data_IF_515405847238
#
_entry.id   IF_515405847238
#
_cell.length_a   1.000
_cell.length_b   1.000
_cell.length_c   1.000
_cell.angle_alpha   90.00
_cell.angle_beta   90.00
_cell.angle_gamma   90.00
#
_symmetry.space_group_name_H-M   'P 1'
#
loop_
_entity.id
_entity.type
_entity.pdbx_description
1 polymer ?
#
# COMPACT_ATOMS: atom_id res chain seq x y z
N UNK A 1 -1.62 13.50 -32.36
CA UNK A 1 -2.08 13.54 -30.99
C UNK A 1 -3.53 13.16 -31.06
N UNK A 2 -3.32 11.32 -31.16
CA UNK A 2 -4.25 10.89 -32.30
C UNK A 2 -5.90 10.09 -31.28
N UNK A 3 -5.53 9.84 -29.74
CA UNK A 3 -6.11 9.08 -29.18
C UNK A 3 -7.42 9.67 -28.81
N UNK A 4 -7.52 11.38 -28.87
CA UNK A 4 -8.70 11.95 -28.38
C UNK A 4 -9.48 11.67 -29.53
N UNK A 5 -9.29 11.79 -30.81
CA UNK A 5 -9.76 11.45 -31.77
C UNK A 5 -10.84 10.26 -32.09
N UNK A 6 -10.22 9.11 -32.18
CA UNK A 6 -10.16 7.93 -31.71
C UNK A 6 -11.79 7.71 -30.84
N UNK A 7 -11.66 8.05 -29.47
CA UNK A 7 -12.08 8.20 -28.53
C UNK A 7 -13.58 8.79 -28.53
N UNK A 8 -13.41 10.16 -29.41
CA UNK A 8 -14.72 10.84 -30.50
C UNK A 8 -15.58 10.04 -30.90
N UNK A 9 -14.92 9.66 -32.15
CA UNK A 9 -15.74 8.33 -33.02
C UNK A 9 -16.29 7.17 -32.46
N UNK A 10 -15.45 6.72 -31.88
CA UNK A 10 -15.85 5.36 -30.46
C UNK A 10 -17.16 5.65 -29.77
N UNK A 11 -17.13 7.12 -29.13
CA UNK A 11 -18.38 7.64 -28.87
C UNK A 11 -19.51 8.40 -29.47
N UNK A 12 -18.98 8.85 -30.26
CA UNK A 12 -20.33 9.30 -31.93
C UNK A 12 -20.74 7.95 -32.22
N UNK A 13 -20.09 6.00 -32.74
CA UNK A 13 -20.62 5.36 -33.00
C UNK A 13 -21.65 4.69 -32.04
N UNK A 14 -21.69 4.87 -30.67
CA UNK A 14 -22.22 4.02 -29.51
C UNK A 14 -23.26 5.54 -29.49
N UNK A 15 -23.28 6.57 -29.16
CA UNK A 15 -24.26 7.71 -29.61
C UNK A 15 -25.55 6.63 -30.70
N UNK A 16 -25.12 6.74 -32.14
CA UNK A 16 -25.92 6.60 -33.13
C UNK A 16 -26.82 5.01 -33.24
N UNK A 17 -25.62 4.01 -32.21
CA UNK A 17 -26.43 2.68 -32.31
C UNK A 17 -27.30 2.63 -30.89
N UNK A 18 -27.24 3.75 -30.06
CA UNK A 18 -28.75 3.98 -28.74
C UNK A 18 -29.88 5.08 -29.14
N UNK A 19 -29.62 5.69 -30.49
CA UNK A 19 -30.68 6.14 -31.48
C UNK A 19 -31.48 5.13 -32.00
N UNK A 20 -30.84 4.51 -32.76
CA UNK A 20 -31.45 2.86 -33.61
C UNK A 20 -32.23 2.10 -32.56
N UNK A 21 -31.59 2.32 -31.26
CA UNK A 21 -32.56 1.15 -30.21
C UNK A 21 -33.45 2.21 -29.33
N UNK A 22 -33.29 3.23 -29.82
CA UNK A 22 -34.35 4.17 -29.07
C UNK A 22 -33.71 4.97 -27.47
N UNK A 23 -32.89 4.16 -27.31
CA UNK A 23 -32.67 5.07 -25.72
C UNK A 23 -31.89 6.25 -25.80
N UNK A 24 -32.81 7.00 -26.30
CA UNK A 24 -32.41 9.00 -26.60
C UNK A 24 -31.63 9.34 -25.02
N UNK A 25 -32.08 8.92 -23.98
CA UNK A 25 -30.96 9.26 -23.02
C UNK A 25 -29.72 8.54 -22.84
N UNK A 26 -29.26 7.21 -23.12
CA UNK A 26 -28.03 6.54 -23.26
C UNK A 26 -26.97 7.49 -24.76
N UNK A 27 -28.02 8.06 -25.91
CA UNK A 27 -27.85 8.53 -27.43
C UNK A 27 -27.29 9.81 -26.97
N UNK A 28 -27.88 10.89 -25.72
CA UNK A 28 -27.62 12.19 -25.41
C UNK A 28 -25.95 12.22 -24.79
N UNK A 29 -25.83 11.17 -23.67
CA UNK A 29 -25.04 10.77 -23.09
C UNK A 29 -23.54 11.18 -24.40
N UNK A 30 -23.40 9.99 -24.71
CA UNK A 30 -22.33 9.64 -25.45
C UNK A 30 -22.24 10.19 -26.36
N UNK A 31 -23.25 11.02 -27.61
CA UNK A 31 -23.20 12.24 -28.33
C UNK A 31 -22.49 13.90 -27.58
N UNK A 32 -23.26 14.15 -26.58
CA UNK A 32 -22.54 14.90 -25.48
C UNK A 32 -20.85 14.78 -25.53
N UNK A 33 -20.52 13.46 -24.93
CA UNK A 33 -19.04 13.17 -25.41
C UNK A 33 -18.44 13.52 -26.02
N UNK A 34 -18.70 12.87 -27.03
CA UNK A 34 -17.89 13.14 -28.47
C UNK A 34 -18.00 14.21 -28.93
N UNK A 35 -18.80 15.77 -28.73
CA UNK A 35 -18.61 16.65 -28.72
C UNK A 35 -17.61 17.46 -28.32
N UNK A 36 -17.31 17.03 -27.01
CA UNK A 36 -16.32 17.59 -25.76
C UNK A 36 -14.63 17.08 -26.37
N UNK A 37 -15.13 15.90 -27.10
CA UNK A 37 -13.36 15.07 -27.79
C UNK A 37 -13.42 15.66 -28.78
N UNK A 38 -14.05 16.06 -29.66
CA UNK A 38 -13.81 16.75 -30.76
C UNK A 38 -15.34 16.92 -30.83
N UNK A 39 -14.75 18.93 -31.18
CA UNK A 39 -15.60 19.72 -32.20
C UNK A 39 -15.92 20.27 -33.70
N UNK A 40 -15.12 19.03 -34.40
CA UNK A 40 -15.04 19.29 -35.77
C UNK A 40 -15.94 18.04 -36.15
N UNK A 41 -16.71 17.27 -35.57
CA UNK A 41 -17.86 16.10 -35.66
C UNK A 41 -19.56 16.72 -35.73
N UNK A 42 -19.95 16.28 -37.51
CA UNK A 42 -21.10 16.47 -37.18
C UNK A 42 -22.24 15.55 -35.65
N UNK A 43 -22.57 16.15 -34.81
CA UNK A 43 -23.20 16.01 -33.60
C UNK A 43 -24.27 16.36 -33.83
N UNK A 44 -24.27 18.46 -33.91
CA UNK A 44 -25.55 19.04 -33.44
C UNK A 44 -26.94 18.65 -34.17
N UNK A 45 -26.70 17.81 -35.43
CA UNK A 45 -27.83 17.29 -35.70
C UNK A 45 -28.38 16.58 -35.37
N UNK A 46 -27.74 15.21 -34.68
CA UNK A 46 -27.77 14.25 -33.88
C UNK A 46 -28.78 14.66 -32.62
N UNK A 47 -28.36 16.30 -32.22
CA UNK A 47 -28.97 16.90 -30.96
C UNK A 47 -30.38 17.22 -31.20
N UNK A 48 -30.40 18.24 -32.40
CA UNK A 48 -31.51 18.84 -32.56
C UNK A 48 -32.54 17.69 -33.35
N UNK A 49 -32.16 16.44 -33.66
CA UNK A 49 -33.35 15.30 -34.04
C UNK A 49 -33.46 14.64 -32.71
N UNK A 50 -32.49 14.53 -31.53
CA UNK A 50 -33.56 14.24 -30.33
C UNK A 50 -34.43 14.99 -29.35
N UNK A 51 -34.23 16.17 -29.79
CA UNK A 51 -35.04 17.11 -29.24
C UNK A 51 -36.35 18.02 -29.73
N UNK A 52 -36.20 17.47 -31.01
CA UNK A 52 -37.23 17.48 -32.12
C UNK A 52 -38.01 16.30 -32.18
N UNK A 53 -37.89 15.14 -31.69
CA UNK A 53 -38.67 13.91 -31.53
C UNK A 53 -39.19 14.06 -29.89
N UNK A 54 -38.72 15.13 -29.05
CA UNK A 54 -39.66 15.25 -27.93
C UNK A 54 -41.09 15.78 -28.57
N UNK A 55 -41.31 16.18 -29.25
CA UNK A 55 -42.86 17.19 -29.43
C UNK A 55 -44.09 16.24 -29.48
N UNK A 56 -44.20 14.69 -30.09
CA UNK A 56 -45.48 13.74 -30.28
C UNK A 56 -45.48 12.72 -29.85
N UNK A 57 -46.46 12.30 -29.03
CA UNK A 57 -46.72 11.37 -28.47
C UNK A 57 -46.30 11.28 -26.86
N UNK A 58 -47.57 10.29 -26.26
CA UNK A 58 -47.70 10.23 -24.81
C UNK A 58 -46.92 8.69 -24.37
N UNK A 59 -46.73 8.61 -23.20
CA UNK A 59 -46.60 7.57 -22.88
C UNK A 59 -47.43 6.14 -22.55
N UNK A 60 -47.37 5.17 -22.52
CA UNK A 60 -48.63 4.09 -22.25
C UNK A 60 -48.36 3.44 -20.36
N UNK A 61 -49.37 4.00 -19.82
CA UNK A 61 -49.68 3.10 -18.23
C UNK A 61 -49.57 1.45 -18.47
N UNK A 62 -48.39 1.04 -18.02
CA UNK A 62 -48.72 0.81 -16.15
C UNK A 62 -49.29 -0.22 -15.98
N UNK A 63 -48.65 -1.25 -15.21
CA UNK A 63 -49.13 -2.58 -14.40
C UNK A 63 -48.89 -2.39 -12.82
N UNK A 64 -49.87 -2.23 -11.94
CA UNK A 64 -49.31 -2.45 -10.54
C UNK A 64 -51.18 -2.73 -9.70
N UNK A 65 -51.12 -3.73 -9.16
CA UNK A 65 -52.00 -3.71 -8.15
C UNK A 65 -50.82 -4.63 -6.61
N UNK A 66 -51.49 -3.88 -5.51
CA UNK A 66 -51.89 -2.81 -4.76
C UNK A 66 -52.13 -2.61 -3.31
N UNK A 67 -52.75 -2.01 -2.36
CA UNK A 67 -54.31 -1.26 -2.32
C UNK A 67 -54.37 0.19 -1.03
N UNK A 68 -55.54 0.41 -1.09
CA UNK A 68 -55.94 0.99 0.15
C UNK A 68 -54.91 1.68 1.05
N UNK A 69 -55.18 2.76 2.43
CA UNK A 69 -56.54 3.20 2.15
C UNK A 69 -55.79 5.12 2.87
N UNK A 70 -57.02 5.64 2.66
CA UNK A 70 -57.07 7.42 2.94
C UNK A 70 -57.08 7.61 4.42
N UNK A 71 -58.04 9.10 4.65
CA UNK A 71 -57.02 9.94 3.86
C UNK A 71 -56.62 11.29 4.90
N UNK A 72 -56.36 12.54 4.13
CA UNK A 72 -56.99 14.19 4.28
C UNK A 72 -55.47 14.31 5.39
N UNK A 73 -55.04 15.86 5.52
CA UNK A 73 -55.59 17.01 5.67
C UNK A 73 -54.34 17.86 5.21
N UNK A 74 -54.24 18.73 4.01
CA UNK A 74 -53.59 19.61 4.02
C UNK A 74 -54.30 21.17 4.59
N UNK A 75 -52.76 22.00 5.43
CA UNK A 75 -53.22 23.02 5.93
C UNK A 75 -52.26 24.25 5.36
N UNK A 76 -52.00 24.89 5.17
CA UNK A 76 -51.57 26.18 4.64
C UNK A 76 -51.11 26.79 5.51
N UNK A 77 -50.09 28.02 5.46
CA UNK A 77 -50.02 29.26 6.62
C UNK A 77 -49.36 28.48 7.30
N UNK A 78 -48.11 29.00 7.96
CA UNK A 78 -47.31 30.73 8.08
C UNK A 78 -45.93 30.88 8.28
N UNK A 79 -45.31 32.02 7.80
CA UNK A 79 -44.05 31.61 7.95
C UNK A 79 -43.42 32.91 9.32
N UNK A 80 -42.94 32.34 9.80
CA UNK A 80 -42.06 33.76 10.94
C UNK A 80 -40.49 33.65 10.83
N UNK A 81 -40.14 34.96 10.86
CA UNK A 81 -38.74 35.71 10.68
C UNK A 81 -37.79 34.84 11.61
N UNK A 82 -36.54 35.43 11.46
CA UNK A 82 -35.66 34.48 11.60
C UNK A 82 -34.90 35.91 13.41
N UNK A 83 -34.86 34.18 13.91
CA UNK A 83 -33.77 34.51 15.04
C UNK A 83 -32.41 33.86 15.04
N UNK A 84 -31.63 33.71 16.11
CA UNK A 84 -29.79 33.22 15.58
C UNK A 84 -29.40 32.23 16.00
N UNK A 85 -28.23 31.67 15.17
CA UNK A 85 -26.95 30.99 15.77
C UNK A 85 -27.21 29.90 16.39
N UNK A 86 -27.04 28.90 16.49
CA UNK A 86 -26.14 27.85 16.85
C UNK A 86 -26.58 25.90 15.98
N UNK A 87 -26.05 25.82 14.65
CA UNK A 87 -25.65 24.50 14.78
C UNK A 87 -25.25 24.47 13.50
N UNK A 88 -23.65 23.85 13.03
CA UNK A 88 -22.96 23.60 11.86
C UNK A 88 -23.65 23.33 10.91
N UNK A 89 -23.27 23.93 9.44
CA UNK A 89 -24.17 23.72 7.91
C UNK A 89 -23.31 22.07 7.92
N UNK A 90 -24.39 21.09 7.75
CA UNK A 90 -24.31 19.38 7.38
C UNK A 90 -23.25 19.59 5.85
N UNK A 91 -22.06 19.74 6.27
CA UNK A 91 -21.29 19.11 4.75
C UNK A 91 -21.14 17.97 4.45
N UNK A 92 -21.89 17.19 4.81
CA UNK A 92 -21.62 15.80 4.91
C UNK A 92 -23.34 15.29 4.08
N UNK A 93 -23.09 13.98 3.26
CA UNK A 93 -24.47 14.16 2.81
C UNK A 93 -24.82 12.52 3.92
N UNK A 94 -26.23 12.32 3.83
CA UNK A 94 -26.68 11.53 4.80
C UNK A 94 -26.85 9.51 4.67
N UNK A 95 -26.19 9.50 3.41
CA UNK A 95 -25.56 8.25 3.37
C UNK A 95 -24.07 8.02 3.59
N UNK A 96 -23.46 8.96 3.82
CA UNK A 96 -21.97 9.27 4.32
C UNK A 96 -22.12 8.49 6.19
N UNK A 97 -23.36 9.41 6.72
CA UNK A 97 -23.95 8.83 7.88
C UNK A 97 -23.98 7.72 8.23
N UNK A 98 -24.78 7.10 7.32
CA UNK A 98 -25.37 5.96 7.47
C UNK A 98 -24.30 4.57 6.90
N UNK A 99 -23.37 4.75 6.13
CA UNK A 99 -22.41 4.03 6.15
C UNK A 99 -21.45 3.89 7.18
N UNK A 100 -21.16 5.38 8.07
CA UNK A 100 -19.58 5.56 9.05
C UNK A 100 -20.81 4.88 10.17
N UNK A 101 -21.62 5.19 10.76
CA UNK A 101 -22.76 4.40 11.54
C UNK A 101 -23.07 2.19 11.68
N UNK A 102 -22.53 2.46 10.02
CA UNK A 102 -22.66 1.04 10.08
C UNK A 102 -21.56 0.45 10.20
N UNK A 103 -20.30 1.16 9.50
CA UNK A 103 -18.88 0.66 9.88
C UNK A 103 -18.49 0.58 11.25
N UNK A 104 -18.86 1.57 12.28
CA UNK A 104 -18.94 1.66 13.67
C UNK A 104 -19.81 0.62 14.39
N UNK A 105 -20.49 -0.12 14.22
CA UNK A 105 -21.95 -0.94 14.33
C UNK A 105 -21.30 -1.86 14.40
N UNK A 106 -20.38 -2.89 13.46
CA UNK A 106 -19.44 -4.15 12.87
C UNK A 106 -18.35 -4.09 13.58
N UNK A 107 -18.00 -5.18 14.04
CA UNK A 107 -16.91 -5.29 15.17
C UNK A 107 -15.98 -6.21 14.00
N UNK A 108 -16.37 -7.45 13.10
CA UNK A 108 -15.92 -8.14 12.52
C UNK A 108 -15.09 -7.65 11.50
N UNK A 109 -13.77 -7.91 11.30
CA UNK A 109 -12.87 -7.06 9.93
C UNK A 109 -13.61 -7.37 8.50
N UNK A 110 -14.03 -8.37 8.30
CA UNK A 110 -14.41 -8.96 7.18
C UNK A 110 -15.69 -8.33 7.15
N UNK A 111 -16.30 -7.87 7.58
CA UNK A 111 -18.54 -6.80 7.98
C UNK A 111 -17.57 -5.98 7.64
N UNK A 112 -16.74 -5.15 8.50
CA UNK A 112 -16.30 -3.75 8.23
C UNK A 112 -15.81 -3.96 6.50
N UNK A 113 -15.12 -4.49 6.09
CA UNK A 113 -14.88 -3.93 4.47
C UNK A 113 -15.93 -4.58 3.40
N UNK A 114 -16.96 -5.22 4.42
CA UNK A 114 -18.12 -5.86 3.39
C UNK A 114 -17.43 -7.19 2.82
N UNK A 115 -16.78 -7.71 2.98
CA UNK A 115 -16.31 -9.23 2.30
C UNK A 115 -16.91 -10.36 3.31
N UNK A 116 -17.29 -11.04 2.51
CA UNK A 116 -17.00 -12.82 3.11
C UNK A 116 -15.67 -13.36 3.51
N UNK A 117 -15.40 -14.49 4.29
CA UNK A 117 -14.33 -15.25 5.34
C UNK A 117 -13.52 -15.60 3.93
N UNK A 118 -14.20 -16.60 3.26
CA UNK A 118 -13.93 -17.33 1.85
C UNK A 118 -13.19 -15.62 0.93
N UNK A 119 -12.88 -14.63 1.14
CA UNK A 119 -12.03 -13.96 0.13
C UNK A 119 -10.91 -13.53 -0.16
N UNK A 120 -10.22 -13.24 -1.22
CA UNK A 120 -9.07 -13.21 -1.48
C UNK A 120 -8.54 -12.19 -1.01
N UNK A 121 -7.03 -11.84 -0.91
CA UNK A 121 -5.93 -10.91 -0.78
C UNK A 121 -6.54 -9.51 -1.44
N UNK A 122 -6.89 -10.02 -3.04
CA UNK A 122 -6.90 -8.78 -3.60
C UNK A 122 -8.50 -8.23 -3.82
N UNK A 123 -9.63 -9.45 -3.11
CA UNK A 123 -10.99 -8.58 -2.98
C UNK A 123 -10.70 -7.53 -1.72
N UNK A 124 -9.84 -7.68 -0.65
CA UNK A 124 -9.22 -7.23 0.44
C UNK A 124 -8.98 -6.08 0.17
N UNK A 125 -8.01 -5.46 -0.36
CA UNK A 125 -7.51 -4.65 -1.47
C UNK A 125 -8.30 -3.87 -1.91
N UNK A 126 -9.38 -4.24 -3.12
CA UNK A 126 -10.53 -3.82 -3.34
C UNK A 126 -11.48 -2.99 -2.33
N UNK A 127 -11.69 -3.47 -1.36
CA UNK A 127 -12.85 -3.43 -0.85
C UNK A 127 -12.25 -2.35 -0.06
N UNK A 128 -11.17 -2.06 0.29
CA UNK A 128 -10.39 -1.27 1.40
C UNK A 128 -9.97 0.11 0.57
N UNK A 129 -10.00 -0.14 -0.88
CA UNK A 129 -9.97 1.28 -1.69
C UNK A 129 -10.91 1.81 -1.84
N UNK A 130 -12.38 0.88 -1.97
CA UNK A 130 -13.88 1.51 -2.27
C UNK A 130 -14.24 2.47 -0.70
N UNK A 131 -13.89 1.65 0.55
CA UNK A 131 -14.05 2.04 1.67
C UNK A 131 -13.46 3.41 1.95
N UNK A 132 -12.26 3.31 1.95
CA UNK A 132 -11.47 4.18 2.51
C UNK A 132 -11.88 5.78 1.74
N UNK A 133 -11.86 5.35 0.22
CA UNK A 133 -12.08 7.07 -0.26
C UNK A 133 -13.93 7.69 0.17
N UNK A 134 -14.58 6.48 0.85
CA UNK A 134 -15.79 6.97 1.34
C UNK A 134 -15.87 7.60 2.89
N UNK A 135 -14.95 7.09 3.79
CA UNK A 135 -14.57 7.33 5.03
C UNK A 135 -13.63 8.46 5.30
N UNK A 136 -12.97 8.78 3.99
CA UNK A 136 -11.67 9.57 3.80
C UNK A 136 -11.40 10.93 4.48
N UNK A 137 -11.31 11.60 5.85
CA UNK A 137 -11.98 12.74 6.22
C UNK A 137 -11.84 14.15 6.07
N UNK A 138 -10.81 14.11 4.67
CA UNK A 138 -11.09 15.19 3.62
C UNK A 138 -12.33 15.31 2.93
N UNK A 139 -12.88 14.23 2.40
CA UNK A 139 -13.31 14.38 1.40
C UNK A 139 -15.22 13.64 2.29
N UNK A 140 -15.23 13.43 3.87
CA UNK A 140 -16.15 13.02 4.41
C UNK A 140 -16.52 13.53 5.67
N UNK A 141 -17.12 14.86 5.88
CA UNK A 141 -16.91 15.44 7.36
C UNK A 141 -18.13 15.07 8.34
N UNK A 142 -18.85 14.19 8.19
CA UNK A 142 -19.93 13.52 9.12
C UNK A 142 -19.30 13.01 10.53
N UNK A 143 -19.50 13.07 11.28
CA UNK A 143 -19.14 13.22 12.97
C UNK A 143 -18.82 11.58 13.29
N UNK A 144 -17.47 10.79 13.21
CA UNK A 144 -17.31 9.70 13.25
C UNK A 144 -16.32 9.09 12.15
N UNK A 145 -16.59 10.21 11.33
CA UNK A 145 -15.54 9.81 9.90
C UNK A 145 -14.06 8.89 9.95
N UNK A 146 -13.35 9.95 10.96
CA UNK A 146 -11.96 9.42 11.30
C UNK A 146 -11.97 7.97 12.10
N UNK A 147 -12.78 7.60 13.18
CA UNK A 147 -13.17 6.15 13.73
C UNK A 147 -13.15 5.23 12.67
N UNK A 148 -14.22 5.81 12.04
CA UNK A 148 -14.45 4.68 10.29
C UNK A 148 -13.56 4.94 10.06
N UNK A 149 -12.59 5.57 10.10
CA UNK A 149 -11.36 5.23 8.85
C UNK A 149 -10.70 4.66 9.54
N UNK A 150 -10.36 4.48 11.02
CA UNK A 150 -9.42 4.23 11.62
C UNK A 150 -9.77 2.40 11.86
N UNK A 151 -11.01 2.10 11.74
CA UNK A 151 -11.59 1.12 11.76
C UNK A 151 -11.49 -0.04 10.30
N UNK A 152 -11.54 0.71 9.11
CA UNK A 152 -11.45 0.19 8.04
C UNK A 152 -9.72 -0.20 7.70
N UNK A 153 -8.81 1.02 8.03
CA UNK A 153 -7.43 0.50 8.09
C UNK A 153 -7.11 -0.44 9.14
N UNK A 154 -7.34 -0.54 10.39
CA UNK A 154 -6.89 -1.62 10.92
C UNK A 154 -7.78 -3.13 10.21
N UNK A 155 -8.96 -3.12 10.63
CA UNK A 155 -9.13 -4.24 9.12
C UNK A 155 -8.43 -4.62 8.34
N UNK A 156 -7.67 -3.86 7.29
CA UNK A 156 -6.92 -3.85 6.29
C UNK A 156 -5.47 -4.22 6.64
N UNK A 157 -4.94 -3.85 7.68
CA UNK A 157 -3.93 -4.06 8.30
C UNK A 157 -3.59 -5.92 8.58
N UNK A 158 -5.14 -6.42 9.46
CA UNK A 158 -5.02 -7.84 9.84
C UNK A 158 -5.01 -8.34 8.61
N UNK A 159 -6.50 -8.15 7.43
CA UNK A 159 -6.44 -9.08 6.52
C UNK A 159 -6.05 -9.01 5.33
N UNK A 160 -5.53 -7.97 4.96
CA UNK A 160 -4.63 -7.55 3.82
C UNK A 160 -3.27 -7.96 3.29
N UNK A 161 -2.65 -9.40 4.18
CA UNK A 161 -1.70 -10.27 3.97
C UNK A 161 -2.05 -11.55 4.74
N UNK A 162 -1.33 -12.36 3.89
CA UNK A 162 -1.69 -13.97 4.25
C UNK A 162 -1.69 -14.46 5.47
N UNK A 163 -0.71 -14.27 6.13
CA UNK A 163 0.15 -14.40 7.44
C UNK A 163 -0.81 -13.76 8.35
N UNK A 164 -0.87 -12.58 8.65
CA UNK A 164 -2.00 -12.28 9.34
C UNK A 164 -3.67 -12.11 9.12
N UNK A 165 -4.02 -12.47 7.87
CA UNK A 165 -5.39 -13.18 7.73
C UNK A 165 -5.86 -14.38 8.69
N UNK A 166 -4.49 -15.28 8.28
CA UNK A 166 -4.77 -16.70 9.16
C UNK A 166 -4.40 -16.42 10.50
N UNK A 167 -3.39 -15.15 11.09
CA UNK A 167 -3.61 -15.51 12.52
C UNK A 167 -5.06 -14.60 13.08
N UNK A 168 -5.51 -13.80 12.33
CA UNK A 168 -6.54 -13.48 12.66
C UNK A 168 -8.04 -14.29 13.06
N UNK A 169 -7.79 -15.06 11.70
CA UNK A 169 -8.28 -16.96 11.07
C UNK A 169 -8.43 -17.20 12.70
N UNK A 170 -7.41 -17.80 13.12
CA UNK A 170 -7.16 -18.40 13.92
C UNK A 170 -7.23 -18.08 15.60
N UNK A 171 -6.84 -16.88 15.80
CA UNK A 171 -7.26 -16.38 16.94
C UNK A 171 -8.67 -15.69 17.50
N UNK A 172 -9.73 -15.48 16.52
CA UNK A 172 -10.44 -15.16 16.34
C UNK A 172 -11.02 -13.40 17.39
N UNK A 173 -12.15 -13.27 17.22
CA UNK A 173 -12.57 -11.44 17.86
C UNK A 173 -11.76 -10.99 19.02
N UNK A 174 -11.26 -11.83 19.64
CA UNK A 174 -10.35 -11.55 21.13
C UNK A 174 -9.27 -10.93 21.25
N UNK A 175 -8.45 -10.58 20.04
CA UNK A 175 -7.52 -9.48 20.04
C UNK A 175 -7.76 -8.40 20.57
N UNK A 176 -8.44 -8.31 21.87
CA UNK A 176 -8.77 -6.49 22.76
C UNK A 176 -7.19 -6.32 22.79
N UNK A 177 -6.55 -5.25 22.14
CA UNK A 177 -5.26 -5.09 21.56
C UNK A 177 -4.86 -3.56 20.32
N UNK A 178 -4.73 -2.69 21.13
CA UNK A 178 -4.30 -2.13 22.45
C UNK A 178 -4.82 -0.64 22.91
N UNK A 179 -5.80 -0.64 23.70
CA UNK A 179 -5.27 0.68 24.32
C UNK A 179 -4.81 0.80 25.21
N UNK A 180 -3.81 1.31 25.49
CA UNK A 180 -3.15 1.99 26.51
C UNK A 180 -3.17 1.21 27.89
N UNK A 181 -2.17 0.62 28.53
CA UNK A 181 -1.99 0.09 29.61
C UNK A 181 -0.46 1.12 30.05
N UNK A 182 -0.76 2.09 30.06
CA UNK A 182 0.27 3.69 30.78
C UNK A 182 -0.13 3.95 32.08
N UNK A 183 0.33 2.95 33.22
CA UNK A 183 0.61 2.91 34.12
C UNK A 183 1.23 1.98 34.94
N UNK A 184 3.06 2.50 35.50
CA UNK A 184 3.92 1.76 36.47
C UNK A 184 4.36 0.80 36.20
N UNK A 185 5.56 0.39 35.59
CA UNK A 185 6.74 0.46 36.60
C UNK A 185 8.34 0.47 35.88
N UNK A 186 8.87 0.31 36.99
CA UNK A 186 9.91 1.50 36.58
C UNK A 186 11.32 0.87 35.37
N UNK A 187 12.20 1.77 35.15
CA UNK A 187 13.72 1.89 34.44
C UNK A 187 14.01 0.38 34.83
N UNK A 188 14.31 -0.65 34.54
CA UNK A 188 15.53 -1.16 34.70
C UNK A 188 15.33 -3.08 33.84
N UNK A 189 15.42 -2.53 32.51
CA UNK A 189 15.88 -4.27 32.11
C UNK A 189 16.08 -3.72 30.51
N UNK A 190 17.10 -3.59 30.08
CA UNK A 190 17.72 -3.55 28.76
C UNK A 190 17.35 -4.88 28.13
N UNK A 191 16.73 -5.44 27.31
CA UNK A 191 16.60 -6.65 26.72
C UNK A 191 16.12 -6.39 25.35
N UNK A 192 16.84 -6.34 23.77
CA UNK A 192 16.69 -6.79 22.65
C UNK A 192 15.42 -7.25 22.08
N UNK A 193 14.33 -5.87 21.96
CA UNK A 193 13.66 -6.59 21.28
C UNK A 193 12.23 -5.30 21.17
N UNK A 194 12.40 -4.23 20.58
CA UNK A 194 12.09 -3.09 20.32
C UNK A 194 11.74 -2.29 18.81
N UNK A 195 12.05 -2.78 17.94
CA UNK A 195 11.75 -2.46 16.32
C UNK A 195 10.76 -2.52 15.91
N UNK A 196 9.48 -3.14 16.21
CA UNK A 196 8.46 -3.07 15.88
C UNK A 196 7.10 -2.74 16.18
N UNK A 197 7.64 -1.84 17.12
CA UNK A 197 6.58 -0.81 17.79
C UNK A 197 6.90 0.64 17.92
N UNK A 198 6.92 0.94 16.76
CA UNK A 198 7.33 2.78 17.04
C UNK A 198 5.99 2.78 15.82
N UNK A 199 4.89 3.58 15.70
CA UNK A 199 3.83 3.89 15.02
C UNK A 199 4.57 4.24 13.79
N UNK A 200 4.25 3.27 12.62
CA UNK A 200 4.46 3.62 10.97
C UNK A 200 2.55 4.20 11.15
N UNK A 201 2.36 5.32 10.81
CA UNK A 201 1.08 5.91 10.51
C UNK A 201 0.88 5.02 9.41
N UNK A 202 -0.29 4.36 9.19
CA UNK A 202 -1.07 4.16 7.80
C UNK A 202 -1.71 4.87 7.06
N UNK A 203 -1.81 6.30 7.49
CA UNK A 203 -2.14 7.52 6.93
C UNK A 203 -0.63 7.71 6.01
N UNK A 204 0.69 7.78 6.59
CA UNK A 204 2.00 7.55 6.03
C UNK A 204 2.28 6.60 5.47
N UNK A 205 1.95 5.46 4.86
CA UNK A 205 1.78 4.38 4.31
C UNK A 205 1.09 4.81 3.08
N UNK A 206 -0.08 5.12 3.55
CA UNK A 206 -1.46 5.71 2.58
C UNK A 206 -0.96 6.77 1.80
N UNK A 207 -0.10 7.54 1.99
CA UNK A 207 0.17 8.68 0.77
C UNK A 207 1.38 8.93 0.54
N UNK A 208 2.11 8.01 0.38
CA UNK A 208 3.39 7.31 -0.07
C UNK A 208 2.92 6.52 -0.70
N UNK A 209 2.33 5.49 -0.81
CA UNK A 209 2.14 4.99 -1.75
C UNK A 209 0.62 5.12 -2.95
N UNK A 210 -0.68 6.05 -2.37
CA UNK A 210 -1.15 6.32 -3.41
C UNK A 210 -1.68 7.67 -4.04
N UNK A 211 -0.47 8.75 -3.73
CA UNK A 211 -0.20 10.24 -4.07
C UNK A 211 0.92 10.48 -4.75
N UNK A 212 2.35 9.50 -5.20
CA UNK A 212 2.66 9.37 -6.88
C UNK A 212 3.94 10.57 -6.06
N UNK A 213 4.32 10.91 -4.83
CA UNK A 213 5.44 11.74 -4.83
C UNK A 213 6.55 10.71 -4.67
N UNK A 214 7.21 10.56 -5.50
CA UNK A 214 8.19 9.22 -5.84
C UNK A 214 9.83 9.95 -5.11
N UNK A 215 9.69 9.41 -3.41
CA UNK A 215 10.83 9.54 -2.44
C UNK A 215 11.30 7.76 -2.56
N UNK A 216 12.23 7.27 -2.98
CA UNK A 216 12.64 6.24 -2.69
C UNK A 216 12.90 5.24 -1.38
N UNK A 217 12.84 4.68 -0.35
CA UNK A 217 13.32 4.06 0.66
C UNK A 217 14.31 4.36 0.99
N UNK A 218 15.04 5.04 1.45
CA UNK A 218 16.24 4.91 2.14
C UNK A 218 16.35 5.46 3.62
N UNK A 219 15.65 4.95 4.41
CA UNK A 219 15.34 5.72 5.91
C UNK A 219 15.97 4.47 6.39
N UNK A 220 17.12 4.42 6.64
CA UNK A 220 17.99 3.46 7.35
C UNK A 220 18.44 4.01 8.37
N UNK A 221 18.39 4.00 9.63
CA UNK A 221 18.51 4.49 10.92
C UNK A 221 19.73 5.47 10.99
N UNK A 222 19.16 7.13 11.08
CA UNK A 222 20.03 7.81 11.98
C UNK A 222 20.34 8.00 13.23
N UNK A 223 20.98 7.88 13.48
CA UNK A 223 21.67 8.18 15.15
C UNK A 223 21.64 9.82 15.43
N UNK A 224 20.35 9.67 16.60
CA UNK A 224 20.49 11.11 16.67
C UNK A 224 20.97 11.27 18.28
N UNK A 225 22.50 11.60 18.29
CA UNK A 225 22.98 11.89 19.43
C UNK A 225 23.04 13.16 19.86
N UNK A 226 21.65 13.66 20.94
CA UNK A 226 21.55 14.81 21.40
C UNK A 226 20.46 15.02 22.80
N UNK A 227 21.64 15.51 23.97
CA UNK A 227 20.83 15.12 25.06
C UNK A 227 20.06 16.20 25.34
N UNK A 228 19.44 16.35 26.95
CA UNK A 228 18.27 17.28 27.43
C UNK A 228 18.31 18.27 27.09
N UNK A 229 17.53 19.89 26.60
CA UNK A 229 17.49 20.95 27.22
C UNK A 229 18.31 22.22 26.21
N UNK A 230 17.74 23.16 25.24
CA UNK A 230 17.66 24.22 25.57
C UNK A 230 15.95 24.68 24.96
N UNK A 231 15.47 26.26 25.52
CA UNK A 231 14.56 26.47 25.17
C UNK A 231 14.39 27.22 23.55
N UNK A 232 13.19 27.56 23.38
CA UNK A 232 12.83 27.90 22.09
C UNK A 232 13.17 29.77 22.41
N UNK A 233 13.60 30.39 21.53
CA UNK A 233 13.77 31.37 21.15
C UNK A 233 13.85 31.94 19.76
N UNK A 234 13.39 33.09 19.38
CA UNK A 234 12.91 33.75 18.29
C UNK A 234 13.86 34.51 18.10
N UNK A 235 14.42 34.73 16.60
CA UNK A 235 14.85 35.81 16.12
C UNK A 235 14.37 36.10 14.49
N UNK A 236 13.87 37.52 14.12
CA UNK A 236 13.62 37.79 13.09
C UNK A 236 14.83 38.77 12.13
N UNK A 237 14.97 39.15 11.34
CA UNK A 237 15.92 39.92 10.37
C UNK A 237 17.34 38.91 10.39
N UNK A 238 18.41 39.19 8.78
CA UNK A 238 17.54 39.94 8.00
C UNK A 238 18.33 40.09 6.58
N UNK A 239 18.42 40.53 5.11
CA UNK A 239 19.18 40.73 3.87
C UNK A 239 20.38 40.06 4.33
N UNK A 240 20.95 39.86 3.27
CA UNK A 240 22.42 39.42 2.47
C UNK A 240 23.40 38.42 2.00
N UNK A 241 24.29 39.10 0.71
CA UNK A 241 24.80 38.40 -0.50
C UNK A 241 24.33 37.15 -0.67
N UNK A 242 25.31 36.46 -1.93
CA UNK A 242 25.00 35.32 -2.59
C UNK A 242 26.10 34.48 -1.99
N UNK A 243 26.38 33.84 -0.69
CA UNK A 243 26.80 32.57 0.06
C UNK A 243 25.88 31.71 -0.97
N UNK A 244 27.02 30.50 -0.92
CA UNK A 244 26.34 28.96 -1.19
C UNK A 244 25.64 28.71 0.14
N UNK A 245 24.26 28.75 -0.37
CA UNK A 245 23.41 28.01 0.53
C UNK A 245 23.44 26.87 1.25
N UNK A 246 24.12 26.56 2.17
CA UNK A 246 24.92 25.77 2.98
C UNK A 246 23.57 24.41 3.26
N UNK A 247 22.37 25.13 3.99
CA UNK A 247 20.93 24.76 4.32
C UNK A 247 20.51 23.91 3.01
N UNK A 248 20.59 24.26 1.52
CA UNK A 248 19.71 24.36 0.83
C UNK A 248 20.89 22.90 0.17
N UNK A 249 22.26 23.18 0.49
CA UNK A 249 23.33 21.92 0.21
C UNK A 249 23.30 20.80 1.19
N UNK A 250 22.89 21.10 2.59
CA UNK A 250 21.93 19.71 3.51
C UNK A 250 21.07 19.60 2.95
N UNK A 251 19.99 20.09 2.15
CA UNK A 251 18.86 19.50 1.81
C UNK A 251 19.02 18.32 0.79
N UNK A 252 20.08 18.97 -0.26
CA UNK A 252 20.00 17.93 -1.58
C UNK A 252 21.59 17.00 -1.43
N UNK A 253 21.90 17.04 -0.09
CA UNK A 253 23.05 15.67 0.35
C UNK A 253 22.58 14.57 0.04
N UNK A 254 21.45 13.86 0.60
CA UNK A 254 20.74 12.87 0.84
C UNK A 254 20.63 13.09 -0.36
N UNK A 255 20.05 12.91 -1.87
CA UNK A 255 19.97 13.11 -2.60
C UNK A 255 21.03 12.72 -4.05
N UNK A 256 21.80 13.55 -2.86
CA UNK A 256 22.94 13.52 -4.45
C UNK A 256 24.20 12.30 -3.60
N UNK A 257 23.76 11.69 -2.21
CA UNK A 257 24.68 10.34 -1.82
C UNK A 257 24.13 9.12 -2.07
N UNK A 258 22.30 9.26 -2.32
CA UNK A 258 21.56 7.92 -3.03
C UNK A 258 21.82 7.74 -4.66
N UNK A 259 22.04 9.48 -5.36
CA UNK A 259 22.69 9.13 -6.79
C UNK A 259 24.15 8.60 -7.04
N UNK A 260 24.64 8.69 -5.90
CA UNK A 260 26.19 9.12 -5.54
C UNK A 260 26.80 7.21 -5.55
N UNK A 261 25.21 6.59 -4.47
CA UNK A 261 25.35 5.33 -4.64
C UNK A 261 24.76 4.36 -5.32
N UNK A 262 24.30 4.94 -6.35
CA UNK A 262 23.34 4.21 -7.71
C UNK A 262 24.32 4.40 -8.55
N UNK A 263 25.69 5.22 -8.78
CA UNK A 263 26.76 5.11 -9.61
C UNK A 263 27.99 4.50 -9.29
N UNK A 264 27.85 4.05 -8.15
CA UNK A 264 28.73 3.08 -7.61
C UNK A 264 28.97 1.59 -7.92
N UNK A 265 29.78 1.43 -8.83
CA UNK A 265 29.49 -0.08 -9.18
C UNK A 265 29.84 -0.97 -7.95
N UNK A 266 28.24 -1.89 -8.60
CA UNK A 266 28.49 -3.17 -7.62
C UNK A 266 29.74 -4.05 -7.79
N UNK A 267 30.60 -4.10 -7.20
CA UNK A 267 31.50 -5.24 -7.22
C UNK A 267 30.65 -6.95 -7.49
N UNK A 268 30.69 -7.25 -8.32
CA UNK A 268 29.28 -8.15 -8.80
C UNK A 268 31.22 -9.48 -7.99
N UNK A 269 29.89 -10.25 -7.30
CA UNK A 269 30.99 -11.29 -6.29
C UNK A 269 31.27 -12.37 -7.24
N UNK A 270 32.87 -12.75 -7.01
CA UNK A 270 33.27 -13.69 -7.91
C UNK A 270 32.91 -15.01 -8.06
N UNK A 271 32.34 -15.02 -6.67
CA UNK A 271 31.96 -16.63 -6.85
C UNK A 271 30.60 -16.28 -5.90
N UNK A 272 29.35 -17.49 -5.69
CA UNK A 272 28.38 -17.32 -4.49
C UNK A 272 28.38 -19.37 -4.41
N UNK A 273 27.64 -19.55 -3.18
CA UNK A 273 27.49 -20.37 -2.73
C UNK A 273 26.16 -21.46 -2.88
N UNK A 274 25.25 -20.23 -3.61
CA UNK A 274 24.43 -21.20 -4.51
C UNK A 274 24.23 -20.86 -5.66
N UNK A 275 23.41 -21.86 -6.41
CA UNK A 275 23.15 -21.54 -7.81
C UNK A 275 22.36 -20.40 -7.94
N UNK A 276 22.63 -19.74 -9.20
CA UNK A 276 21.62 -18.60 -9.13
C UNK A 276 22.36 -17.82 -10.90
N UNK A 277 21.63 -17.36 -11.48
CA UNK A 277 22.50 -17.04 -12.62
C UNK A 277 22.79 -15.21 -12.50
N UNK A 278 23.77 -15.47 -13.27
CA UNK A 278 24.95 -16.02 -13.77
C UNK A 278 26.04 -16.78 -13.08
N UNK A 279 25.89 -17.05 -11.75
CA UNK A 279 26.76 -18.28 -11.65
C UNK A 279 26.24 -19.83 -11.83
N UNK A 280 26.45 -20.51 -13.09
CA UNK A 280 25.62 -21.61 -13.38
C UNK A 280 26.97 -21.89 -12.54
N UNK A 281 28.26 -22.83 -13.21
CA UNK A 281 29.61 -23.10 -13.18
C UNK A 281 29.98 -23.66 -11.86
N UNK A 282 29.19 -25.02 -11.35
CA UNK A 282 30.39 -25.39 -10.13
C UNK A 282 31.32 -26.08 -9.89
N UNK A 283 31.74 -25.67 -8.79
CA UNK A 283 33.17 -25.98 -8.65
C UNK A 283 33.50 -26.42 -6.95
N UNK A 284 34.19 -27.27 -6.92
CA UNK A 284 34.65 -27.56 -5.51
C UNK A 284 35.84 -27.20 -4.76
N UNK A 285 35.71 -27.15 -3.21
CA UNK A 285 37.04 -26.49 -2.80
C UNK A 285 37.57 -27.89 -2.16
N UNK A 286 38.89 -27.93 -1.91
CA UNK A 286 39.87 -29.12 -1.16
C UNK A 286 38.43 -29.88 0.31
N UNK A 287 38.01 -29.29 0.83
CA UNK A 287 36.92 -29.65 1.84
C UNK A 287 35.57 -29.92 1.48
N UNK A 288 35.36 -30.18 -0.09
CA UNK A 288 34.60 -30.74 -0.71
C UNK A 288 33.16 -29.43 -0.55
N UNK A 289 33.40 -27.90 -0.34
CA UNK A 289 32.55 -27.08 -0.54
C UNK A 289 32.40 -26.75 -2.08
N UNK A 290 30.80 -27.11 -2.56
CA UNK A 290 30.47 -26.65 -3.74
C UNK A 290 30.37 -24.74 -3.67
N UNK A 291 30.86 -24.13 -4.65
CA UNK A 291 30.37 -23.35 -4.97
C UNK A 291 29.98 -22.63 -6.49
N UNK A 292 29.86 -21.75 -7.14
CA UNK A 292 29.21 -21.20 -8.45
C UNK A 292 30.28 -20.06 -8.60
N UNK A 293 30.26 -20.27 -10.32
CA UNK A 293 31.27 -18.96 -10.94
C UNK A 293 30.47 -18.86 -12.16
N UNK A 294 30.49 -17.17 -12.40
CA UNK A 294 30.32 -17.22 -13.53
C UNK A 294 30.43 -17.32 -15.22
N UNK A 295 31.90 -18.33 -15.24
CA UNK A 295 32.43 -18.53 -16.14
C UNK A 295 32.94 -19.75 -15.76
N UNK A 296 33.37 -20.03 -16.99
CA UNK A 296 34.28 -21.30 -17.16
C UNK A 296 35.76 -21.31 -17.34
N UNK A 297 35.65 -19.82 -17.78
CA UNK A 297 37.13 -19.47 -17.52
C UNK A 297 37.83 -19.14 -16.21
N UNK A 298 36.78 -18.66 -15.38
CA UNK A 298 37.70 -18.95 -14.19
C UNK A 298 38.67 -20.02 -13.46
N UNK A 299 38.83 -21.48 -13.86
CA UNK A 299 40.08 -21.69 -14.06
C UNK A 299 41.34 -21.66 -14.37
N UNK A 300 40.90 -20.89 -15.91
CA UNK A 300 42.19 -19.80 -16.44
C UNK A 300 42.88 -19.09 -15.46
N UNK A 301 41.61 -18.41 -15.36
CA UNK A 301 41.97 -16.89 -14.40
C UNK A 301 42.59 -17.69 -13.03
N UNK A 302 42.13 -18.43 -12.30
CA UNK A 302 41.88 -18.45 -11.32
C UNK A 302 43.13 -20.28 -11.01
N UNK A 303 43.62 -20.82 -11.23
CA UNK A 303 44.66 -21.97 -11.41
C UNK A 303 44.52 -22.78 -9.80
N UNK A 304 44.47 -24.01 -9.85
CA UNK A 304 44.22 -24.32 -8.86
C UNK A 304 45.29 -24.55 -7.34
N UNK A 305 47.01 -24.60 -8.28
CA UNK A 305 48.08 -24.58 -7.40
C UNK A 305 48.36 -22.62 -6.85
N UNK A 306 47.33 -21.94 -7.52
CA UNK A 306 47.93 -20.10 -7.18
C UNK A 306 47.39 -19.80 -5.91
N UNK A 307 47.56 -18.77 -5.21
CA UNK A 307 47.62 -18.08 -4.17
C UNK A 307 46.10 -17.57 -4.24
N UNK A 308 45.93 -17.10 -5.37
CA UNK A 308 44.45 -16.50 -5.52
C UNK A 308 43.46 -17.58 -5.23
N UNK A 309 43.70 -18.46 -6.08
CA UNK A 309 42.74 -19.39 -5.69
C UNK A 309 42.67 -20.12 -4.29
N UNK A 310 43.97 -20.40 -3.90
CA UNK A 310 43.47 -20.75 -2.10
C UNK A 310 42.95 -19.76 -1.64
N UNK A 311 42.80 -18.14 -1.49
CA UNK A 311 42.40 -17.35 -0.49
C UNK A 311 40.79 -17.14 -1.73
N UNK A 312 40.44 -17.74 -2.58
CA UNK A 312 38.93 -17.70 -2.85
C UNK A 312 38.60 -19.09 -2.12
N UNK A 313 39.32 -20.15 -1.63
CA UNK A 313 38.53 -21.59 -1.53
C UNK A 313 38.42 -21.32 0.07
N UNK A 314 39.66 -20.42 0.23
CA UNK A 314 39.76 -20.65 1.94
C UNK A 314 38.42 -19.60 2.74
N UNK A 315 38.03 -18.36 1.69
CA UNK A 315 36.83 -17.41 2.01
C UNK A 315 35.57 -18.35 1.43
N UNK A 316 35.11 -18.88 0.80
CA UNK A 316 34.21 -19.70 0.34
C UNK A 316 33.79 -20.34 1.43
N UNK A 317 34.81 -21.10 2.07
CA UNK A 317 34.62 -22.55 3.46
C UNK A 317 34.78 -21.64 4.91
N UNK A 318 34.86 -20.52 4.97
CA UNK A 318 34.63 -19.93 5.90
C UNK A 318 33.44 -18.76 6.29
N UNK A 319 32.69 -18.45 4.85
CA UNK A 319 31.17 -18.11 4.59
C UNK A 319 30.22 -19.43 4.95
N UNK A 320 30.73 -20.57 4.19
CA UNK A 320 29.96 -22.02 4.22
C UNK A 320 29.83 -22.38 5.63
N UNK A 321 30.84 -22.31 6.76
CA UNK A 321 30.95 -23.08 7.63
C UNK A 321 30.09 -21.79 8.46
N UNK A 322 30.24 -20.37 8.27
CA UNK A 322 29.79 -19.53 9.10
C UNK A 322 27.60 -19.16 8.91
N UNK A 323 27.53 -20.28 7.85
CA UNK A 323 26.08 -20.85 7.49
C UNK A 323 25.53 -21.73 8.46
N UNK A 324 26.42 -22.89 8.24
CA UNK A 324 26.26 -23.95 9.12
C UNK A 324 25.96 -23.59 10.23
N UNK A 325 26.84 -22.99 11.39
CA UNK A 325 26.88 -22.99 12.31
C UNK A 325 25.63 -21.54 12.72
N UNK A 326 25.35 -20.74 11.78
CA UNK A 326 24.30 -19.83 11.98
C UNK A 326 22.79 -20.98 12.11
N UNK A 327 22.79 -21.69 11.28
CA UNK A 327 21.46 -22.85 10.61
C UNK A 327 21.62 -23.75 12.23
N UNK A 328 22.77 -24.16 12.47
CA UNK A 328 22.46 -25.10 13.71
C UNK A 328 22.69 -24.31 14.77
N UNK A 329 22.83 -23.31 14.99
CA UNK A 329 22.46 -22.99 15.98
C UNK A 329 20.54 -22.30 16.09
N UNK A 330 19.98 -22.11 14.82
CA UNK A 330 18.77 -22.14 15.25
C UNK A 330 17.76 -23.92 15.57
N UNK A 331 18.43 -24.77 14.10
CA UNK A 331 18.29 -25.97 14.70
C UNK A 331 18.06 -26.25 16.03
N UNK A 332 19.18 -25.67 16.98
CA UNK A 332 19.54 -26.41 18.23
C UNK A 332 17.68 -25.61 19.02
N UNK A 333 17.60 -24.46 18.94
CA UNK A 333 16.60 -23.44 19.32
C UNK A 333 15.58 -23.96 19.46
N UNK A 334 14.92 -24.86 18.11
CA UNK A 334 13.82 -25.08 17.44
C UNK A 334 13.83 -26.46 18.26
N UNK A 335 14.67 -27.07 18.69
CA UNK A 335 14.82 -28.66 18.86
C UNK A 335 14.75 -28.54 20.19
N UNK A 336 15.55 -27.43 21.11
CA UNK A 336 14.82 -27.22 22.59
C UNK A 336 12.99 -26.70 22.86
N UNK A 337 12.80 -26.08 22.00
CA UNK A 337 11.16 -25.97 22.15
C UNK A 337 10.05 -27.27 21.70
N UNK A 338 10.91 -28.38 21.30
CA UNK A 338 10.41 -29.39 20.30
C UNK A 338 9.77 -29.19 19.29
N UNK A 339 10.15 -28.31 18.27
CA UNK A 339 9.67 -27.96 16.91
C UNK A 339 10.42 -29.28 15.88
N UNK A 340 11.37 -29.56 16.11
CA UNK A 340 12.21 -30.71 15.42
C UNK A 340 13.00 -31.82 15.92
N UNK A 341 13.46 -32.70 15.84
CA UNK A 341 14.20 -34.04 16.59
C UNK A 341 15.62 -33.87 15.52
N UNK A 342 15.81 -33.57 14.79
CA UNK A 342 16.95 -34.29 13.79
C UNK A 342 17.45 -32.45 13.53
N UNK A 343 19.16 -32.30 13.55
CA UNK A 343 19.89 -31.72 13.32
C UNK A 343 20.68 -31.19 12.19
N UNK A 344 20.32 -31.52 10.98
CA UNK A 344 21.36 -31.56 10.06
C UNK A 344 22.45 -30.57 9.47
N UNK A 345 22.18 -29.66 9.72
CA UNK A 345 23.52 -28.63 9.65
C UNK A 345 24.11 -28.72 10.90
N UNK A 346 23.61 -28.92 11.99
CA UNK A 346 24.86 -29.11 13.18
C UNK A 346 25.53 -30.57 12.96
N UNK A 347 24.76 -31.57 12.06
CA UNK A 347 25.64 -33.03 11.70
C UNK A 347 26.73 -32.92 10.68
N UNK A 348 26.03 -31.91 9.69
CA UNK A 348 27.12 -31.26 8.30
C UNK A 348 28.36 -30.57 9.10
N UNK A 349 28.20 -29.16 10.10
CA UNK A 349 28.76 -28.51 10.84
C UNK A 349 30.14 -29.64 11.51
N UNK A 350 29.75 -30.70 12.25
CA UNK A 350 30.52 -31.28 12.69
C UNK A 350 31.45 -31.97 11.99
N UNK A 351 30.95 -32.90 10.60
CA UNK A 351 31.61 -33.29 9.52
C UNK A 351 32.70 -32.57 9.33
N UNK A 352 32.15 -30.91 9.03
CA UNK A 352 33.03 -30.45 8.28
C UNK A 352 34.28 -30.04 9.50
N UNK A 353 34.07 -29.87 10.96
CA UNK A 353 35.34 -29.38 11.62
C UNK A 353 36.32 -30.36 11.82
N UNK A 354 35.83 -31.99 11.60
CA UNK A 354 36.48 -33.04 11.65
C UNK A 354 37.18 -33.33 10.72
N UNK A 355 37.54 -32.59 9.37
CA UNK A 355 38.05 -32.23 8.42
C UNK A 355 39.45 -31.76 8.79
N UNK A 356 39.50 -31.20 9.66
CA UNK A 356 40.80 -30.52 10.55
C UNK A 356 41.83 -31.01 11.11
#
# INVERSE_FOLDING_TARGET
MDGNKDDALKSLKIGKEALEKGDRNRALKFLNKARRLDPTLPIDDLLSTIDSDAGDHPPPAAESPNNSDQPTIRRRTSAPAPGPSSSSSTTYTEEQVTIIREIKRKKNYYDILGLEKSCTVDDVRKSYRKLSLKVHPDKNKAPGAEEAFKAVSKAFQCLGNEESKRKYDVSGEDEVVYERRAAARPASARGFNGYYEADIDAEEIFRNFFFGGMAPAANFGGFSFGGPGMGHRQAAADNGSGGFNVRALIQVLPVLLILLVNFLPSSDPVYTLSQNYPYEHRLTTTKGVNYYVKSAKFEQDYPLESRERATIEAKVEREYFGILRQNCQFELQRRQWGYIRETPHCDMLRKFDLVH
#
